data_IF_091602619595
#
_entry.id   IF_091602619595
#
_cell.length_a   1.000
_cell.length_b   1.000
_cell.length_c   1.000
_cell.angle_alpha   90.00
_cell.angle_beta   90.00
_cell.angle_gamma   90.00
#
_symmetry.space_group_name_H-M   'P 1'
#
loop_
_entity.id
_entity.type
_entity.pdbx_description
1 polymer ?
#
# COMPACT_ATOMS: atom_id res chain seq x y z
N UNK A 1 8.91 20.68 7.11
CA UNK A 1 7.76 20.88 6.40
C UNK A 1 7.84 21.37 5.05
N UNK A 2 6.65 20.15 4.68
CA UNK A 2 7.29 19.34 2.81
C UNK A 2 6.19 21.11 2.30
N UNK A 3 7.37 21.72 1.29
CA UNK A 3 6.76 22.79 0.48
C UNK A 3 7.17 22.58 -0.70
N UNK A 4 5.85 22.34 -1.27
CA UNK A 4 5.41 22.31 -2.59
C UNK A 4 4.99 23.22 -3.36
N UNK A 5 6.10 24.49 -3.99
CA UNK A 5 5.89 25.77 -4.46
C UNK A 5 5.67 25.62 -6.08
N UNK A 6 7.21 25.09 -6.48
CA UNK A 6 7.40 24.63 -7.62
C UNK A 6 7.54 23.22 -8.07
N UNK A 7 6.46 22.64 -8.58
CA UNK A 7 6.63 21.12 -8.88
C UNK A 7 7.72 20.69 -9.68
N UNK A 8 7.80 21.41 -10.50
CA UNK A 8 8.92 21.32 -11.43
C UNK A 8 10.54 21.83 -11.49
N UNK A 9 11.58 20.88 -11.21
CA UNK A 9 12.89 21.59 -10.88
C UNK A 9 14.33 21.35 -11.75
N UNK A 10 13.69 20.33 -12.62
CA UNK A 10 14.94 20.09 -13.33
C UNK A 10 16.55 19.16 -13.43
N UNK A 11 16.28 18.92 -11.88
CA UNK A 11 17.33 18.09 -10.92
C UNK A 11 17.21 17.22 -11.10
N UNK A 12 16.09 16.05 -11.85
CA UNK A 12 16.25 14.65 -12.43
C UNK A 12 16.57 14.51 -13.49
N UNK A 13 16.52 15.39 -14.45
CA UNK A 13 16.60 15.81 -15.71
C UNK A 13 17.52 14.26 -16.54
N UNK A 14 19.00 14.03 -15.53
CA UNK A 14 19.81 13.40 -15.75
C UNK A 14 19.78 11.81 -15.11
N UNK A 15 18.62 11.74 -14.35
CA UNK A 15 18.25 10.11 -14.37
C UNK A 15 18.52 9.91 -13.20
N UNK A 16 18.88 11.37 -12.47
CA UNK A 16 19.42 10.94 -10.80
C UNK A 16 18.02 11.92 -9.60
N UNK A 17 17.96 11.66 -8.28
CA UNK A 17 17.11 11.90 -7.75
C UNK A 17 17.76 12.19 -6.24
N UNK A 18 16.82 12.70 -4.98
CA UNK A 18 16.88 13.13 -4.08
C UNK A 18 16.39 12.07 -2.95
N UNK A 19 16.96 11.26 -2.01
CA UNK A 19 16.12 10.67 -0.82
C UNK A 19 15.82 11.61 0.00
N UNK A 20 15.29 11.04 1.18
CA UNK A 20 14.43 11.79 1.90
C UNK A 20 15.31 12.53 3.15
N UNK A 21 16.82 12.21 3.42
CA UNK A 21 17.67 13.18 3.33
C UNK A 21 18.70 13.46 3.02
N UNK A 22 17.76 14.15 1.86
CA UNK A 22 18.60 14.70 0.75
C UNK A 22 19.94 14.49 -0.41
N UNK A 23 20.53 12.75 0.34
CA UNK A 23 21.04 12.03 -0.61
C UNK A 23 21.11 12.09 -1.99
N UNK A 24 22.09 11.27 -3.74
CA UNK A 24 21.73 11.60 -4.46
C UNK A 24 21.71 9.84 -4.38
N UNK A 25 20.76 9.58 -5.56
CA UNK A 25 21.24 8.21 -6.26
C UNK A 25 19.77 8.30 -7.47
N UNK A 26 20.16 7.13 -8.26
CA UNK A 26 19.70 6.67 -9.69
C UNK A 26 18.20 6.66 -9.60
N UNK A 27 17.27 7.35 -10.34
CA UNK A 27 15.85 6.71 -10.37
C UNK A 27 15.78 5.10 -10.75
N UNK A 28 16.80 4.65 -10.97
CA UNK A 28 16.39 3.17 -10.93
C UNK A 28 16.91 2.21 -9.71
N UNK A 29 17.41 2.97 -8.57
CA UNK A 29 17.53 2.36 -7.42
C UNK A 29 16.63 1.68 -6.66
N UNK A 30 16.76 0.30 -6.29
CA UNK A 30 15.69 -0.16 -5.67
C UNK A 30 14.53 0.82 -4.54
N UNK A 31 14.89 1.12 -4.00
CA UNK A 31 14.41 2.14 -2.87
C UNK A 31 13.59 2.99 -3.57
N UNK A 32 13.94 3.59 -4.64
CA UNK A 32 13.07 4.49 -5.46
C UNK A 32 12.01 4.17 -5.79
N UNK A 33 11.96 2.84 -5.69
CA UNK A 33 10.83 1.71 -6.87
C UNK A 33 9.97 1.62 -5.69
N UNK A 34 10.63 1.12 -4.50
CA UNK A 34 9.78 0.41 -3.40
C UNK A 34 8.57 1.86 -2.68
N UNK A 35 9.32 2.90 -3.02
CA UNK A 35 8.20 4.45 -2.42
C UNK A 35 7.40 4.89 -3.22
N UNK A 36 8.03 4.51 -4.92
CA UNK A 36 7.27 5.40 -5.84
C UNK A 36 5.92 3.95 -6.07
N UNK A 37 6.30 2.83 -5.66
CA UNK A 37 4.77 1.61 -5.60
C UNK A 37 4.20 1.77 -4.77
N UNK A 38 4.77 1.94 -4.04
CA UNK A 38 3.64 2.47 -2.46
C UNK A 38 3.02 3.57 -3.11
N UNK A 39 3.58 4.87 -3.80
CA UNK A 39 2.54 6.25 -3.86
C UNK A 39 1.82 5.61 -4.93
N UNK A 40 1.71 5.17 -6.18
CA UNK A 40 0.96 4.48 -6.85
C UNK A 40 0.01 3.49 -6.10
N UNK A 41 0.01 2.55 -5.02
CA UNK A 41 -0.27 2.01 -4.16
C UNK A 41 -1.85 2.75 -3.72
N UNK A 42 -1.14 4.09 -3.39
CA UNK A 42 -1.87 4.76 -2.67
C UNK A 42 -2.79 5.81 -3.56
N UNK A 43 -2.59 6.08 -4.56
CA UNK A 43 -3.38 6.87 -6.17
C UNK A 43 -4.63 5.63 -6.54
N UNK A 44 -4.02 4.54 -6.64
CA UNK A 44 -5.05 3.09 -6.81
C UNK A 44 -6.03 2.93 -5.77
N UNK A 45 -6.33 3.16 -4.78
CA UNK A 45 -6.71 3.28 -3.39
C UNK A 45 -7.31 4.74 -3.56
N UNK A 46 -7.36 5.73 -3.82
CA UNK A 46 -7.64 6.94 -4.32
C UNK A 46 -8.93 6.55 -5.25
N UNK A 47 -8.69 5.98 -6.31
CA UNK A 47 -9.50 6.12 -7.31
C UNK A 47 -10.99 4.85 -7.22
N UNK A 48 -10.30 4.01 -5.89
CA UNK A 48 -11.38 3.17 -5.37
C UNK A 48 -12.44 3.89 -4.18
N UNK A 49 -11.77 4.65 -3.79
CA UNK A 49 -12.57 6.26 -2.93
C UNK A 49 -13.55 6.18 -3.78
N UNK A 50 -13.06 7.22 -4.84
CA UNK A 50 -13.73 7.88 -5.88
C UNK A 50 -15.27 7.64 -6.63
N UNK A 51 -14.51 6.28 -6.80
CA UNK A 51 -15.45 5.56 -7.84
C UNK A 51 -16.16 4.41 -7.59
N UNK A 52 -15.81 4.32 -6.33
CA UNK A 52 -15.98 2.35 -5.74
C UNK A 52 -17.22 2.65 -5.09
N UNK A 53 -18.36 3.83 -5.40
CA UNK A 53 -19.50 3.69 -4.35
C UNK A 53 -19.15 2.84 -2.83
N UNK A 54 -18.34 3.50 -2.00
CA UNK A 54 -17.97 2.09 -0.88
C UNK A 54 -18.88 2.74 -0.15
N UNK A 55 -19.49 1.74 0.99
CA UNK A 55 -19.33 1.97 2.61
C UNK A 55 -18.66 3.41 3.06
N UNK A 56 -19.28 4.16 3.89
CA UNK A 56 -18.54 5.21 4.71
C UNK A 56 -17.02 4.76 5.75
N UNK A 57 -17.57 3.56 6.35
CA UNK A 57 -17.41 2.99 6.91
C UNK A 57 -15.68 2.37 6.23
N UNK A 58 -15.92 2.20 4.76
CA UNK A 58 -14.94 1.45 4.34
C UNK A 58 -13.95 2.51 3.93
N UNK A 59 -14.53 4.00 3.32
CA UNK A 59 -14.05 5.32 3.13
C UNK A 59 -12.99 5.70 4.03
N UNK A 60 -13.65 5.57 5.29
CA UNK A 60 -12.78 6.04 6.35
C UNK A 60 -11.65 5.50 6.41
N UNK A 61 -11.53 3.71 6.45
CA UNK A 61 -10.53 2.98 6.99
C UNK A 61 -9.15 3.28 5.49
N UNK A 62 -9.98 3.48 4.39
CA UNK A 62 -8.94 3.62 3.43
C UNK A 62 -8.08 4.98 3.52
N UNK A 63 -8.79 5.89 3.62
CA UNK A 63 -8.63 7.24 3.77
C UNK A 63 -7.29 7.23 5.16
N UNK A 64 -7.24 6.41 5.82
CA UNK A 64 -6.23 6.23 7.21
C UNK A 64 -5.26 5.61 6.54
N UNK A 65 -5.54 4.59 5.67
CA UNK A 65 -4.15 4.06 4.80
C UNK A 65 -3.78 5.04 4.29
N UNK A 66 -4.41 5.73 3.64
CA UNK A 66 -3.84 6.72 2.18
C UNK A 66 -2.81 7.56 3.45
N UNK A 67 -2.83 7.51 4.18
CA UNK A 67 -2.04 8.50 5.03
C UNK A 67 -1.20 8.05 5.69
N UNK A 68 -1.17 6.64 6.05
CA UNK A 68 0.08 5.59 6.46
C UNK A 68 0.89 5.09 5.58
N UNK A 69 0.36 5.29 4.13
CA UNK A 69 1.28 4.76 2.86
C UNK A 69 1.63 6.23 2.40
N UNK A 70 1.67 6.93 2.87
CA UNK A 70 2.86 8.43 2.93
C UNK A 70 4.02 8.06 3.98
N UNK A 71 3.36 7.59 5.16
CA UNK A 71 4.28 7.30 5.85
C UNK A 71 5.23 6.61 5.89
N UNK A 72 4.64 5.32 5.32
CA UNK A 72 5.50 4.04 4.84
C UNK A 72 6.66 4.76 3.41
N UNK A 73 5.84 5.52 2.69
CA UNK A 73 7.04 6.46 1.49
C UNK A 73 7.99 7.18 2.17
N UNK A 74 7.51 7.95 3.16
CA UNK A 74 8.35 8.62 4.25
C UNK A 74 9.82 7.96 4.76
N UNK A 75 9.32 6.67 5.42
CA UNK A 75 10.18 5.69 5.57
C UNK A 75 10.93 5.32 5.03
N UNK A 76 10.57 4.54 3.89
CA UNK A 76 11.48 4.05 2.81
C UNK A 76 12.20 4.58 2.08
N UNK A 77 11.91 6.10 1.93
CA UNK A 77 12.38 7.07 1.34
C UNK A 77 14.15 7.65 2.10
N UNK A 78 13.92 7.74 3.59
CA UNK A 78 15.09 8.06 4.36
C UNK A 78 16.00 7.00 5.00
N UNK A 79 17.19 7.27 4.31
CA UNK A 79 18.21 5.73 5.18
C UNK A 79 17.57 6.41 7.13
N UNK A 80 17.79 4.60 7.53
CA UNK A 80 18.05 4.81 8.88
C UNK A 80 19.64 5.01 9.13
N UNK A 81 19.83 5.93 10.47
CA UNK A 81 21.40 5.88 10.88
C UNK A 81 20.87 5.97 12.37
N UNK A 82 22.11 5.52 13.01
CA UNK A 82 21.64 5.09 14.79
C UNK A 82 21.46 6.49 15.79
N UNK A 83 22.25 8.30 14.91
CA UNK A 83 21.69 9.09 15.77
C UNK A 83 21.16 9.87 14.69
N UNK A 84 20.24 10.08 14.36
CA UNK A 84 19.91 11.06 13.76
C UNK A 84 19.61 12.36 14.55
N UNK A 85 19.88 13.80 13.69
CA UNK A 85 19.79 14.51 14.39
C UNK A 85 18.26 14.71 14.87
N UNK A 86 17.07 14.89 14.28
CA UNK A 86 15.82 14.58 14.38
C UNK A 86 14.90 13.48 14.29
N UNK A 87 14.11 12.70 15.31
CA UNK A 87 13.45 11.94 15.07
C UNK A 87 12.80 11.38 13.90
N UNK A 88 13.13 10.47 12.99
CA UNK A 88 12.62 10.71 11.79
C UNK A 88 10.88 9.87 11.89
N UNK A 89 10.15 10.44 11.11
CA UNK A 89 8.71 9.36 10.89
C UNK A 89 9.42 7.70 10.41
N UNK A 90 8.80 7.24 11.11
CA UNK A 90 8.92 5.46 11.16
C UNK A 90 7.92 4.91 11.14
N UNK A 91 7.25 4.01 10.46
CA UNK A 91 6.38 2.80 10.70
C UNK A 91 6.80 1.78 11.44
N UNK A 92 5.87 1.72 12.20
CA UNK A 92 5.94 1.33 13.82
C UNK A 92 5.06 -0.02 13.74
N UNK A 93 5.27 -1.14 14.63
CA UNK A 93 4.57 -2.21 15.14
C UNK A 93 2.61 -2.02 14.77
N UNK A 94 2.26 -1.01 15.63
CA UNK A 94 1.11 0.12 16.04
C UNK A 94 0.32 0.33 14.33
N UNK A 95 1.13 0.42 13.53
CA UNK A 95 0.10 0.40 12.07
C UNK A 95 -0.42 -0.67 12.09
N UNK A 96 0.66 -1.91 11.13
CA UNK A 96 0.17 -3.49 11.60
C UNK A 96 -0.56 -3.97 12.33
N UNK A 97 -0.63 -3.67 13.73
CA UNK A 97 -1.64 -4.71 14.75
C UNK A 97 -3.32 -3.42 14.31
N UNK A 98 -3.22 -2.14 14.08
CA UNK A 98 -4.01 -1.69 13.41
C UNK A 98 -4.85 -2.19 12.08
N UNK A 99 -4.23 -2.48 11.47
CA UNK A 99 -4.49 -3.26 9.68
C UNK A 99 -5.34 -4.38 10.20
N UNK A 100 -4.82 -5.33 11.42
CA UNK A 100 -4.69 -6.55 11.87
C UNK A 100 -6.24 -6.24 12.52
N UNK A 101 -6.35 -5.44 13.11
CA UNK A 101 -7.64 -5.19 14.14
C UNK A 101 -8.93 -4.54 13.06
N UNK A 102 -8.52 -4.35 11.48
CA UNK A 102 -9.22 -4.07 10.62
C UNK A 102 -10.15 -4.87 10.27
N UNK A 103 -8.87 -5.61 9.80
CA UNK A 103 -9.08 -7.74 8.88
C UNK A 103 -10.27 -7.80 10.08
N UNK A 104 -10.00 -8.39 11.33
CA UNK A 104 -11.30 -8.47 11.93
C UNK A 104 -12.04 -8.37 12.02
N UNK A 105 -12.01 -6.97 12.06
CA UNK A 105 -13.45 -6.31 12.05
C UNK A 105 -14.21 -6.51 10.71
N UNK A 106 -13.91 -6.48 9.67
CA UNK A 106 -14.57 -6.35 8.44
C UNK A 106 -14.62 -8.34 8.44
N UNK A 107 -13.88 -9.21 8.54
CA UNK A 107 -14.29 -10.59 7.99
C UNK A 107 -15.40 -11.10 9.79
N UNK A 108 -15.71 -10.42 10.14
CA UNK A 108 -16.53 -10.97 11.11
C UNK A 108 -17.83 -11.29 10.39
N UNK A 109 -18.12 -10.10 9.34
CA UNK A 109 -19.71 -9.92 8.57
C UNK A 109 -19.65 -10.86 7.22
N UNK A 110 -18.40 -11.81 7.04
CA UNK A 110 -18.01 -12.80 5.97
C UNK A 110 -18.05 -13.75 6.00
N UNK A 111 -18.42 -14.47 5.09
CA UNK A 111 -19.17 -16.31 4.75
C UNK A 111 -17.55 -16.86 4.89
N UNK A 112 -17.10 -17.92 5.44
CA UNK A 112 -15.91 -18.23 5.14
C UNK A 112 -15.76 -18.69 3.36
N UNK A 113 -14.99 -18.68 3.02
CA UNK A 113 -14.47 -18.92 1.43
C UNK A 113 -14.01 -20.49 1.53
N UNK A 114 -14.45 -21.16 0.28
CA UNK A 114 -14.12 -22.57 0.05
C UNK A 114 -13.59 -22.63 -1.02
N UNK A 115 -12.92 -21.82 -2.00
CA UNK A 115 -12.64 -21.39 -3.37
C UNK A 115 -11.36 -19.94 -3.34
N UNK A 116 -11.17 -19.67 -4.25
CA UNK A 116 -10.90 -18.52 -4.77
C UNK A 116 -11.74 -17.62 -4.91
N UNK A 117 -11.67 -16.33 -4.95
CA UNK A 117 -13.11 -15.64 -5.98
C UNK A 117 -12.34 -14.86 -7.01
N UNK A 118 -12.97 -14.61 -8.30
CA UNK A 118 -12.75 -14.12 -9.34
C UNK A 118 -12.73 -12.62 -9.06
N UNK A 119 -11.60 -11.56 -9.27
CA UNK A 119 -11.82 -10.44 -8.77
C UNK A 119 -12.75 -9.73 -9.79
N UNK A 120 -13.88 -8.77 -8.48
CA UNK A 120 -14.91 -8.29 -9.82
C UNK A 120 -15.91 -7.95 -8.64
N UNK A 121 -17.10 -7.97 -9.23
CA UNK A 121 -18.19 -7.62 -8.38
C UNK A 121 -18.97 -6.37 -8.70
N UNK A 122 -18.86 -5.66 -7.33
CA UNK A 122 -19.52 -4.23 -7.32
C UNK A 122 -18.09 -3.11 -8.02
N UNK A 123 -18.46 -2.22 -8.40
CA UNK A 123 -17.10 -1.12 -9.06
C UNK A 123 -16.46 -1.06 -8.38
N UNK A 124 -16.74 -0.69 -6.32
CA UNK A 124 -16.09 -0.92 -5.20
C UNK A 124 -14.95 -2.44 -4.88
N UNK A 125 -15.94 -3.41 -4.56
CA UNK A 125 -14.84 -4.41 -5.03
C UNK A 125 -13.91 -4.79 -6.15
N UNK A 126 -14.12 -4.41 -7.06
CA UNK A 126 -13.37 -4.59 -8.49
C UNK A 126 -11.83 -3.43 -8.08
N UNK A 127 -12.46 -2.13 -7.60
CA UNK A 127 -11.17 -1.45 -7.36
C UNK A 127 -10.58 -2.04 -6.10
N UNK A 128 -10.97 -2.17 -5.68
CA UNK A 128 -10.52 -2.75 -4.32
C UNK A 128 -9.45 -3.82 -4.66
N UNK A 129 -9.58 -4.99 -5.29
CA UNK A 129 -9.00 -6.02 -5.98
C UNK A 129 -7.76 -5.54 -6.90
N UNK A 130 -8.34 -4.39 -7.69
CA UNK A 130 -6.76 -3.82 -7.58
C UNK A 130 -5.95 -3.25 -6.96
N UNK A 131 -6.35 -2.56 -6.34
CA UNK A 131 -6.10 -1.86 -5.36
C UNK A 131 -4.69 -3.09 -4.23
N UNK A 132 -5.45 -4.05 -4.03
CA UNK A 132 -4.33 -5.15 -3.86
C UNK A 132 -3.63 -5.59 -4.35
N UNK A 133 -3.79 -5.89 -5.42
CA UNK A 133 -2.69 -6.22 -6.50
C UNK A 133 -1.60 -5.43 -6.58
N UNK A 134 -2.06 -4.28 -6.17
CA UNK A 134 -0.73 -2.97 -6.48
C UNK A 134 -0.16 -2.49 -5.38
N UNK A 135 -0.97 -2.96 -3.70
CA UNK A 135 -0.10 -3.10 -2.59
C UNK A 135 0.59 -4.54 -2.72
N UNK A 136 0.16 -5.61 -3.38
CA UNK A 136 1.10 -6.77 -3.23
C UNK A 136 2.51 -6.49 -4.47
N UNK A 137 2.69 -5.34 -5.65
CA UNK A 137 3.54 -5.03 -6.13
C UNK A 137 4.39 -4.29 -5.25
N UNK A 138 4.01 -3.21 -5.03
CA UNK A 138 4.87 -2.43 -3.71
C UNK A 138 5.31 -3.15 -2.97
N UNK A 139 4.96 -4.58 -2.65
CA UNK A 139 5.61 -5.56 -1.29
C UNK A 139 6.99 -5.90 -1.61
N UNK A 140 6.66 -5.96 -3.12
CA UNK A 140 7.63 -7.37 -3.55
C UNK A 140 9.22 -5.66 -3.75
N UNK A 141 8.44 -4.78 -4.74
CA UNK A 141 9.71 -4.06 -4.69
C UNK A 141 10.37 -3.53 -3.48
N UNK A 142 9.62 -3.30 -2.60
CA UNK A 142 10.01 -3.17 -1.09
C UNK A 142 11.03 -4.26 -0.60
N UNK A 143 10.68 -5.63 -0.72
CA UNK A 143 11.51 -6.62 -0.39
C UNK A 143 12.61 -6.88 -1.03
N UNK A 144 12.59 -6.18 -2.45
CA UNK A 144 13.87 -6.17 -3.16
C UNK A 144 15.07 -5.13 -2.98
N UNK A 145 14.03 -3.56 -2.39
CA UNK A 145 15.38 -2.94 -1.82
C UNK A 145 15.46 -3.11 -0.51
N UNK A 146 15.11 -3.91 0.02
CA UNK A 146 15.79 -4.67 1.40
C UNK A 146 16.95 -5.34 1.47
N UNK A 147 16.61 -6.67 0.58
CA UNK A 147 17.62 -6.95 -0.06
C UNK A 147 19.14 -6.77 -0.31
N UNK A 148 19.22 -4.73 -1.28
CA UNK A 148 19.81 -3.99 -1.70
C UNK A 148 20.16 -3.49 0.05
N UNK A 149 19.47 -2.95 0.53
CA UNK A 149 19.77 -1.57 1.37
C UNK A 149 19.07 -2.00 3.17
N UNK A 150 18.92 -3.65 3.59
CA UNK A 150 18.60 -3.87 4.58
C UNK A 150 19.48 -3.03 5.84
N UNK A 151 20.34 -3.06 6.11
CA UNK A 151 20.97 -2.47 7.34
C UNK A 151 20.57 -0.93 7.66
N UNK A 152 20.11 -0.62 6.72
CA UNK A 152 19.50 1.23 6.25
C UNK A 152 18.19 1.75 6.13
N UNK A 153 17.08 -0.01 6.18
CA UNK A 153 15.69 0.25 6.14
C UNK A 153 15.17 -0.11 7.19
N UNK A 154 13.64 0.24 7.36
CA UNK A 154 13.04 -0.30 8.10
C UNK A 154 11.95 -1.60 7.63
N UNK A 155 12.18 -2.92 8.05
CA UNK A 155 11.54 -3.93 7.46
C UNK A 155 10.06 -4.20 8.00
N UNK A 156 9.78 -3.03 8.97
CA UNK A 156 7.87 -2.68 9.14
C UNK A 156 7.44 -2.29 7.87
N UNK A 157 8.08 -1.71 6.83
CA UNK A 157 7.01 -1.15 5.86
C UNK A 157 6.63 -2.12 4.99
N UNK A 158 7.63 -3.11 4.69
CA UNK A 158 7.16 -4.59 3.56
C UNK A 158 6.12 -5.02 4.49
N UNK A 159 6.35 -5.26 6.00
CA UNK A 159 5.00 -6.01 7.16
C UNK A 159 3.89 -5.14 6.75
N UNK A 160 3.94 -4.18 7.17
CA UNK A 160 2.92 -3.40 6.50
C UNK A 160 1.94 -3.52 5.00
N UNK A 161 3.02 -3.59 4.25
CA UNK A 161 2.61 -3.72 3.03
C UNK A 161 1.66 -5.26 2.69
N UNK A 162 2.02 -6.21 3.36
CA UNK A 162 1.73 -7.29 3.30
C UNK A 162 0.57 -7.57 3.90
N UNK A 163 0.73 -7.31 5.10
CA UNK A 163 -0.99 -7.12 6.08
C UNK A 163 -1.92 -6.03 5.47
N UNK A 164 -1.94 -5.07 4.80
CA UNK A 164 -2.50 -4.40 4.30
C UNK A 164 -3.39 -4.99 2.74
N UNK A 165 -2.44 -5.89 1.89
CA UNK A 165 -2.96 -6.62 0.94
C UNK A 165 -4.18 -7.76 1.53
N UNK A 166 -3.92 -8.15 2.69
CA UNK A 166 -4.94 -8.91 3.24
C UNK A 166 -6.17 -7.96 3.39
N UNK A 167 -6.08 -6.94 4.33
CA UNK A 167 -6.99 -5.85 4.34
C UNK A 167 -7.94 -5.50 2.81
N UNK A 168 -7.32 -5.25 2.01
CA UNK A 168 -7.61 -4.78 1.06
C UNK A 168 -8.50 -5.83 -0.03
N UNK A 169 -7.82 -6.74 0.11
CA UNK A 169 -9.12 -8.32 -0.20
C UNK A 169 -10.27 -8.56 0.74
N UNK A 170 -9.94 -8.39 2.12
CA UNK A 170 -11.08 -8.49 3.00
C UNK A 170 -12.55 -7.38 2.80
N UNK A 171 -11.76 -6.43 2.20
CA UNK A 171 -12.54 -5.04 2.25
C UNK A 171 -13.39 -5.41 1.11
N UNK A 172 -12.36 -5.33 -0.17
CA UNK A 172 -13.23 -6.09 -1.39
C UNK A 172 -14.45 -7.12 -1.51
N UNK A 173 -14.30 -7.76 -0.90
CA UNK A 173 -15.59 -8.76 -0.52
C UNK A 173 -16.51 -8.50 0.91
N UNK A 174 -16.08 -7.27 1.20
CA UNK A 174 -17.40 -6.66 2.40
C UNK A 174 -17.68 -5.83 1.59
N UNK A 175 -17.46 -4.97 0.57
CA UNK A 175 -17.83 -4.22 -0.70
C UNK A 175 -18.84 -4.65 -1.53
N UNK A 176 -18.60 -6.37 -1.55
CA UNK A 176 -19.05 -7.19 -2.57
C UNK A 176 -20.02 -7.98 -1.72
N UNK A 177 -20.97 -7.78 -0.17
CA UNK A 177 -21.45 -8.29 0.32
C UNK A 177 -22.84 -8.57 0.19
N UNK A 178 -23.44 -7.85 -0.85
CA UNK A 178 -24.93 -7.21 -0.85
C UNK A 178 -25.39 -8.36 -2.63
N UNK A 179 -24.34 -8.76 -3.07
CA UNK A 179 -24.29 -9.16 -4.69
C UNK A 179 -23.99 -10.66 -4.46
N UNK A 180 -22.61 -10.92 -3.57
CA UNK A 180 -21.62 -12.15 -3.66
C UNK A 180 -20.54 -11.98 -4.18
N UNK A 181 -19.51 -12.83 -4.05
CA UNK A 181 -18.47 -13.58 -4.92
C UNK A 181 -18.80 -14.36 -5.83
N UNK A 182 -17.91 -14.65 -6.61
CA UNK A 182 -18.06 -15.41 -7.71
C UNK A 182 -17.05 -16.44 -7.49
N UNK A 183 -16.90 -17.51 -7.07
CA UNK A 183 -15.25 -19.10 -6.91
C UNK A 183 -15.55 -19.13 -7.68
N UNK A 184 -14.09 -19.13 -8.09
CA UNK A 184 -12.72 -19.58 -8.67
C UNK A 184 -13.31 -21.13 -9.09
N UNK A 185 -13.86 -21.65 -10.73
CA UNK A 185 -14.13 -23.15 -10.59
C UNK A 185 -12.04 -24.04 -11.41
N UNK A 186 -11.71 -24.73 -10.73
CA UNK A 186 -10.48 -24.80 -11.41
C UNK A 186 -10.67 -26.12 -11.96
N UNK A 187 -10.04 -26.00 -13.53
CA UNK A 187 -10.28 -26.43 -14.44
C UNK A 187 -11.75 -26.95 -15.57
N UNK A 188 -12.77 -25.93 -14.94
CA UNK A 188 -13.78 -26.36 -15.56
C UNK A 188 -14.60 -25.54 -16.29
N UNK A 189 -15.93 -26.14 -17.13
CA UNK A 189 -16.56 -25.49 -17.92
C UNK A 189 -17.14 -23.90 -17.14
N UNK A 190 -16.88 -22.88 -18.02
CA UNK A 190 -16.99 -21.46 -17.57
C UNK A 190 -17.97 -20.98 -18.04
#
# INVERSE_FOLDING_TARGET
MVNLTRIYTRTGDQGTTSLGDMSRTAKTDPRIAAYADANEANAVIGTAIALGQLPAEIVKVLVRVQNDLFDVGADLSTPVVEKPEFPPLRVEQAYIDKLEADCDHFLEGLEKLRSFILPGGTPGAALLHQSCTVVRRAERSTWAALEVHGEVMNALTATYLNRLSDLLFILARAANKEVGDVLWVPGGER
#
